data_IF_059465007074
#
_entry.id   IF_059465007074
#
_cell.length_a   1.000
_cell.length_b   1.000
_cell.length_c   1.000
_cell.angle_alpha   90.00
_cell.angle_beta   90.00
_cell.angle_gamma   90.00
#
_symmetry.space_group_name_H-M   'P 1'
#
loop_
_entity.id
_entity.type
_entity.pdbx_description
1 polymer ?
#
# COMPACT_ATOMS: atom_id res chain seq x y z
N UNK A 1 -55.67 32.06 -27.79
CA UNK A 1 -54.73 31.03 -28.78
C UNK A 1 -53.19 31.38 -28.45
N UNK A 2 -52.12 31.88 -28.81
CA UNK A 2 -51.05 32.34 -28.27
C UNK A 2 -50.41 32.34 -26.75
N UNK A 3 -51.24 32.88 -26.29
CA UNK A 3 -51.03 32.62 -24.68
C UNK A 3 -50.95 31.69 -24.34
N UNK A 4 -52.18 30.72 -24.21
CA UNK A 4 -52.41 29.52 -23.73
C UNK A 4 -50.86 28.46 -24.16
N UNK A 5 -50.94 28.47 -25.77
CA UNK A 5 -49.57 27.72 -26.16
C UNK A 5 -48.56 28.04 -25.44
N UNK A 6 -47.77 29.32 -25.13
CA UNK A 6 -46.80 29.82 -24.64
C UNK A 6 -46.66 29.57 -23.08
N UNK A 7 -47.65 29.27 -22.38
CA UNK A 7 -47.79 28.55 -21.28
C UNK A 7 -48.04 27.18 -20.96
N UNK A 8 -48.43 26.77 -21.95
CA UNK A 8 -48.37 25.02 -22.24
C UNK A 8 -46.94 24.67 -22.74
N UNK A 9 -46.03 25.29 -23.07
CA UNK A 9 -44.66 24.99 -23.53
C UNK A 9 -43.83 25.44 -22.30
N UNK A 10 -43.72 26.65 -21.84
CA UNK A 10 -43.15 26.55 -20.27
C UNK A 10 -43.56 25.57 -19.51
N UNK A 11 -44.91 25.20 -18.99
CA UNK A 11 -44.89 23.81 -18.56
C UNK A 11 -44.28 23.15 -18.82
N UNK A 12 -44.04 22.61 -20.34
CA UNK A 12 -43.64 21.18 -20.60
C UNK A 12 -42.47 21.31 -20.75
N UNK A 13 -41.81 22.54 -21.12
CA UNK A 13 -40.18 22.87 -20.60
C UNK A 13 -39.64 22.69 -19.03
N UNK A 14 -40.50 23.09 -18.24
CA UNK A 14 -40.05 23.08 -16.85
C UNK A 14 -40.46 21.70 -15.92
N UNK A 15 -41.17 20.94 -16.76
CA UNK A 15 -41.77 19.36 -16.75
C UNK A 15 -40.09 18.43 -17.59
N UNK A 16 -39.35 19.37 -18.64
CA UNK A 16 -38.24 18.38 -18.93
C UNK A 16 -37.17 18.79 -18.09
N UNK A 17 -37.33 19.50 -16.95
CA UNK A 17 -36.25 19.56 -16.42
C UNK A 17 -36.07 19.36 -14.46
N UNK A 18 -37.17 18.24 -14.75
CA UNK A 18 -37.45 17.36 -13.80
C UNK A 18 -35.90 16.86 -13.80
N UNK A 19 -35.08 16.00 -13.03
CA UNK A 19 -33.73 15.13 -13.02
C UNK A 19 -34.51 14.11 -13.29
N UNK A 20 -34.40 13.55 -13.94
CA UNK A 20 -35.24 12.07 -14.93
C UNK A 20 -35.55 11.55 -13.20
N UNK A 21 -36.52 11.55 -12.53
CA UNK A 21 -36.74 10.44 -11.42
C UNK A 21 -36.59 9.29 -12.08
N UNK A 22 -35.25 8.93 -12.10
CA UNK A 22 -35.51 7.40 -11.93
C UNK A 22 -36.94 6.72 -11.32
N UNK A 23 -37.29 6.00 -12.50
CA UNK A 23 -38.66 5.55 -12.17
C UNK A 23 -38.59 5.33 -11.22
N UNK A 24 -39.12 5.07 -10.03
CA UNK A 24 -39.42 4.56 -8.69
C UNK A 24 -39.98 2.83 -9.14
N UNK A 25 -40.59 2.94 -10.06
CA UNK A 25 -40.97 1.87 -10.96
C UNK A 25 -39.67 0.75 -11.81
N UNK A 26 -38.69 0.17 -10.95
CA UNK A 26 -38.05 -0.45 -11.91
C UNK A 26 -36.27 -1.06 -11.12
N UNK A 27 -36.38 -0.77 -10.39
CA UNK A 27 -34.74 -0.93 -9.06
C UNK A 27 -35.24 -2.12 -8.14
N UNK A 28 -36.15 -2.08 -8.05
CA UNK A 28 -36.64 -2.65 -6.02
C UNK A 28 -35.97 -2.18 -5.49
N UNK A 29 -35.01 -1.00 -5.79
CA UNK A 29 -34.33 -0.14 -4.25
C UNK A 29 -35.11 0.56 -3.44
N UNK A 30 -35.07 0.29 -1.65
CA UNK A 30 -35.48 1.35 -1.27
C UNK A 30 -34.81 2.66 -0.48
N UNK A 31 -35.40 3.71 -0.85
CA UNK A 31 -34.78 5.02 -0.25
C UNK A 31 -34.52 4.66 1.25
N UNK A 32 -32.97 5.04 1.55
CA UNK A 32 -33.10 5.12 3.46
C UNK A 32 -33.50 6.53 3.69
N UNK A 33 -32.62 7.58 2.90
CA UNK A 33 -32.91 9.51 3.32
C UNK A 33 -32.71 9.71 2.24
N UNK A 34 -33.00 11.32 2.06
CA UNK A 34 -32.55 12.07 1.12
C UNK A 34 -32.60 13.42 0.91
N UNK A 35 -32.06 14.64 0.36
CA UNK A 35 -32.32 15.68 0.92
C UNK A 35 -31.39 16.81 0.06
N UNK A 36 -31.09 17.31 0.36
CA UNK A 36 -30.34 18.77 -0.37
C UNK A 36 -29.37 19.39 0.26
N UNK A 37 -28.16 19.10 -0.20
CA UNK A 37 -27.01 19.59 0.27
C UNK A 37 -26.18 20.59 0.27
N UNK A 38 -26.22 21.67 -1.38
CA UNK A 38 -26.59 22.82 -1.69
C UNK A 38 -27.38 23.76 -2.18
N UNK A 39 -27.12 24.37 -3.25
CA UNK A 39 -27.80 25.21 -3.96
C UNK A 39 -28.22 24.44 -5.51
N UNK A 40 -28.88 23.72 -6.08
CA UNK A 40 -28.98 22.67 -6.93
C UNK A 40 -28.41 21.44 -7.07
N UNK A 41 -28.29 20.77 -5.56
CA UNK A 41 -27.45 19.48 -5.91
C UNK A 41 -28.92 18.94 -4.54
N UNK A 42 -28.84 17.94 -4.92
CA UNK A 42 -29.77 17.23 -4.59
C UNK A 42 -28.74 15.36 -3.83
N UNK A 43 -29.39 14.66 -2.75
CA UNK A 43 -28.98 13.28 -2.36
C UNK A 43 -29.73 12.40 -2.05
N UNK A 44 -29.55 11.42 -2.56
CA UNK A 44 -30.30 10.25 -2.48
C UNK A 44 -29.87 8.71 -1.92
N UNK A 45 -30.18 8.54 -0.63
CA UNK A 45 -29.45 7.10 -0.07
C UNK A 45 -30.35 5.83 -0.25
N UNK A 46 -29.85 4.76 -0.93
CA UNK A 46 -30.27 3.54 -1.21
C UNK A 46 -29.91 2.64 -0.11
N UNK A 47 -30.77 1.75 0.24
CA UNK A 47 -30.44 0.62 1.11
C UNK A 47 -29.78 -0.50 0.74
N UNK A 48 -29.21 -0.51 -0.11
CA UNK A 48 -28.11 -1.34 -1.12
C UNK A 48 -26.33 -0.69 -0.52
N UNK A 49 -26.92 0.75 0.01
CA UNK A 49 -25.92 1.39 0.06
C UNK A 49 -25.20 2.48 -0.67
N UNK A 50 -25.84 2.33 -2.39
CA UNK A 50 -25.38 3.68 -2.97
C UNK A 50 -26.19 4.96 -2.60
N UNK A 51 -25.06 5.45 -2.59
CA UNK A 51 -25.71 7.38 -2.19
C UNK A 51 -25.02 8.29 -3.26
N UNK A 52 -26.41 8.73 -4.23
CA UNK A 52 -26.65 9.06 -5.66
C UNK A 52 -26.67 10.84 -5.46
N UNK A 53 -25.62 11.45 -5.98
CA UNK A 53 -25.61 12.91 -5.81
C UNK A 53 -26.22 13.42 -7.23
N UNK A 54 -27.34 14.57 -7.81
CA UNK A 54 -28.19 14.69 -8.59
C UNK A 54 -28.13 16.65 -8.76
N UNK A 55 -28.22 16.91 -9.48
CA UNK A 55 -28.43 18.73 -9.73
C UNK A 55 -27.87 19.18 -11.00
N UNK A 56 -27.02 20.87 -10.76
CA UNK A 56 -26.03 21.16 -11.45
C UNK A 56 -25.25 22.06 -10.72
N UNK A 57 -25.26 21.78 -9.88
CA UNK A 57 -24.19 22.75 -8.40
C UNK A 57 -23.08 22.02 -8.56
N UNK A 58 -22.21 22.40 -7.02
CA UNK A 58 -21.39 21.90 -6.93
C UNK A 58 -21.24 21.14 -5.15
N UNK A 59 -21.02 19.66 -5.40
CA UNK A 59 -21.07 18.97 -3.69
C UNK A 59 -20.14 19.67 -2.85
N UNK A 60 -20.54 20.12 -1.63
CA UNK A 60 -20.26 21.13 -0.61
C UNK A 60 -19.20 19.63 0.45
N UNK A 61 -18.30 20.74 1.40
CA UNK A 61 -17.26 19.77 1.87
C UNK A 61 -18.55 18.60 2.99
N UNK A 62 -18.12 17.82 3.49
CA UNK A 62 -18.95 17.09 4.34
C UNK A 62 -19.48 17.29 5.64
N UNK A 63 -18.71 18.57 6.31
CA UNK A 63 -18.32 19.22 7.19
C UNK A 63 -19.27 20.74 7.41
N UNK A 64 -19.63 21.12 6.09
CA UNK A 64 -20.33 22.43 5.98
C UNK A 64 -21.53 22.72 6.88
N UNK A 65 -21.58 22.80 7.80
CA UNK A 65 -22.60 23.36 8.82
C UNK A 65 -23.62 24.24 8.55
N UNK A 66 -23.02 25.68 8.05
CA UNK A 66 -23.15 26.73 8.09
C UNK A 66 -24.17 27.49 7.20
N UNK A 67 -25.17 26.57 6.39
CA UNK A 67 -26.14 26.99 5.52
C UNK A 67 -27.76 26.25 5.70
N UNK A 68 -27.29 25.34 6.90
CA UNK A 68 -28.37 24.53 7.34
C UNK A 68 -29.17 23.65 6.07
N UNK A 69 -28.55 22.70 5.52
CA UNK A 69 -28.40 21.66 4.54
C UNK A 69 -28.26 20.49 4.89
N UNK A 70 -29.06 19.30 4.74
CA UNK A 70 -29.02 17.86 5.30
C UNK A 70 -27.70 17.31 4.95
N UNK A 71 -27.22 16.64 6.37
CA UNK A 71 -25.94 16.25 6.01
C UNK A 71 -26.00 14.66 5.52
N UNK A 72 -25.00 14.29 4.54
CA UNK A 72 -25.20 12.98 4.02
C UNK A 72 -24.08 12.07 4.73
N UNK A 73 -23.01 12.69 5.59
CA UNK A 73 -21.92 12.47 5.84
C UNK A 73 -22.21 11.63 7.52
N UNK A 74 -23.49 11.55 7.98
CA UNK A 74 -23.87 10.99 9.05
C UNK A 74 -24.26 9.12 8.52
N UNK A 75 -24.32 9.05 7.26
CA UNK A 75 -24.59 7.59 6.77
C UNK A 75 -23.81 7.26 6.52
N UNK A 76 -21.78 8.08 6.53
CA UNK A 76 -20.97 7.00 5.72
C UNK A 76 -20.75 5.77 6.04
N UNK A 77 -21.50 5.26 7.69
CA UNK A 77 -21.29 3.99 8.15
C UNK A 77 -21.98 2.54 6.79
N UNK A 78 -22.68 3.18 6.42
CA UNK A 78 -23.61 2.20 5.37
C UNK A 78 -23.48 2.60 4.13
N UNK A 79 -22.61 3.69 3.60
CA UNK A 79 -22.61 4.09 2.28
C UNK A 79 -21.59 3.03 2.03
N UNK A 80 -21.30 2.66 0.60
CA UNK A 80 -20.76 1.57 -0.17
C UNK A 80 -19.95 1.93 -1.65
N UNK A 81 -21.10 2.27 -1.87
CA UNK A 81 -21.00 3.71 -3.42
C UNK A 81 -21.25 4.89 -3.24
N UNK A 82 -20.42 5.70 -3.82
CA UNK A 82 -21.31 7.06 -4.20
C UNK A 82 -20.89 6.98 -5.58
N UNK A 83 -22.02 7.85 -6.17
CA UNK A 83 -22.47 7.84 -7.67
C UNK A 83 -23.16 9.81 -8.29
N UNK A 84 -21.96 10.15 -8.89
CA UNK A 84 -22.23 11.09 -9.13
C UNK A 84 -22.64 11.40 -10.42
N UNK A 85 -24.00 11.97 -10.50
CA UNK A 85 -24.66 12.37 -11.97
C UNK A 85 -24.36 13.19 -12.91
N UNK A 86 -24.77 12.94 -13.83
CA UNK A 86 -24.24 14.22 -15.10
C UNK A 86 -25.00 15.27 -14.63
N UNK A 87 -24.20 16.14 -14.52
CA UNK A 87 -24.85 17.42 -14.43
C UNK A 87 -24.32 18.21 -13.63
N UNK A 88 -23.36 17.76 -12.42
CA UNK A 88 -22.90 18.23 -11.40
C UNK A 88 -21.67 18.64 -11.91
N UNK A 89 -21.17 19.84 -11.60
CA UNK A 89 -19.92 20.58 -11.91
C UNK A 89 -18.92 20.78 -11.46
N UNK A 90 -18.78 20.56 -9.94
CA UNK A 90 -17.67 20.41 -8.73
C UNK A 90 -18.16 19.89 -7.68
N UNK A 91 -16.66 19.14 -7.69
CA UNK A 91 -16.52 18.69 -6.29
C UNK A 91 -15.89 19.35 -5.28
N UNK A 92 -16.31 19.56 -4.16
CA UNK A 92 -15.34 20.35 -3.19
C UNK A 92 -14.24 19.66 -2.52
N UNK A 93 -13.36 20.31 -2.11
CA UNK A 93 -12.47 19.80 -0.89
C UNK A 93 -12.78 19.04 0.25
N UNK A 94 -12.60 17.76 0.50
CA UNK A 94 -13.09 16.71 1.58
C UNK A 94 -14.62 16.60 1.50
N UNK A 95 -14.93 16.76 0.40
CA UNK A 95 -16.81 16.14 0.11
C UNK A 95 -16.89 15.38 1.24
N UNK A 96 -16.22 14.06 0.97
CA UNK A 96 -15.88 12.18 1.15
C UNK A 96 -15.18 12.08 2.41
N UNK A 97 -14.73 13.50 2.37
CA UNK A 97 -13.31 13.14 4.00
C UNK A 97 -14.00 12.83 4.87
N UNK A 98 -14.53 11.64 5.90
CA UNK A 98 -15.00 11.93 6.87
C UNK A 98 -13.94 12.12 8.02
N UNK A 99 -14.41 12.90 9.44
CA UNK A 99 -14.14 12.69 10.64
C UNK A 99 -13.16 11.29 11.03
N UNK A 100 -11.60 11.47 11.33
CA UNK A 100 -10.85 9.93 12.09
C UNK A 100 -11.13 9.38 12.50
N UNK A 101 -12.42 9.45 12.62
CA UNK A 101 -12.91 7.72 13.55
C UNK A 101 -13.81 7.33 12.84
N UNK A 102 -14.71 8.17 12.33
CA UNK A 102 -16.20 7.39 11.43
C UNK A 102 -15.43 7.36 10.20
N UNK A 103 -15.13 5.68 9.96
CA UNK A 103 -15.00 5.28 9.03
C UNK A 103 -15.82 4.88 7.71
N UNK A 104 -15.32 5.80 6.64
CA UNK A 104 -15.85 5.07 5.25
C UNK A 104 -15.24 3.76 4.74
N UNK A 105 -15.05 2.88 5.88
CA UNK A 105 -14.85 1.41 5.92
C UNK A 105 -15.61 0.67 4.43
N UNK A 106 -16.50 1.05 4.72
CA UNK A 106 -17.30 -0.08 3.60
C UNK A 106 -17.44 0.84 1.91
N UNK A 107 -16.80 2.01 1.85
CA UNK A 107 -17.10 3.22 0.79
C UNK A 107 -15.79 1.85 -0.09
N UNK A 108 -16.34 1.28 -1.43
CA UNK A 108 -15.31 0.97 -1.99
C UNK A 108 -15.66 1.41 -3.49
N UNK A 109 -16.64 2.30 -4.06
CA UNK A 109 -16.51 2.71 -5.19
C UNK A 109 -17.10 4.48 -5.25
N UNK A 110 -16.42 5.21 -6.02
CA UNK A 110 -16.90 6.58 -6.24
C UNK A 110 -16.79 6.62 -7.75
N UNK A 111 -18.03 6.85 -8.44
CA UNK A 111 -18.18 7.40 -9.47
C UNK A 111 -18.71 8.62 -9.91
N UNK A 112 -17.88 9.39 -11.29
CA UNK A 112 -17.82 10.71 -10.85
C UNK A 112 -17.84 10.94 -12.63
N UNK A 113 -18.75 11.96 -13.34
CA UNK A 113 -18.85 11.78 -14.78
C UNK A 113 -18.30 13.08 -15.03
N UNK A 114 -18.43 13.08 -16.64
CA UNK A 114 -17.73 13.52 -17.47
C UNK A 114 -17.84 15.18 -17.23
N UNK A 115 -19.24 15.57 -16.26
CA UNK A 115 -19.66 16.68 -16.43
C UNK A 115 -18.93 17.96 -15.45
N UNK A 116 -18.08 17.24 -14.70
CA UNK A 116 -17.44 17.83 -13.54
C UNK A 116 -16.27 18.27 -13.95
N UNK A 117 -16.18 19.99 -13.90
CA UNK A 117 -15.16 20.94 -14.39
C UNK A 117 -14.22 21.29 -13.15
N UNK A 118 -14.51 21.21 -11.58
CA UNK A 118 -13.74 21.51 -10.86
C UNK A 118 -13.61 19.73 -9.59
N UNK A 119 -12.94 20.01 -9.24
CA UNK A 119 -12.31 18.71 -8.43
C UNK A 119 -11.27 19.40 -6.88
N UNK A 120 -11.86 19.46 -6.09
CA UNK A 120 -10.85 20.40 -4.98
C UNK A 120 -9.83 18.76 -4.39
N UNK A 121 -8.47 19.31 -3.77
CA UNK A 121 -7.88 18.57 -2.95
C UNK A 121 -8.71 17.64 -1.92
N UNK A 122 -8.39 16.68 -1.96
CA UNK A 122 -8.19 15.71 -0.46
C UNK A 122 -9.86 15.42 -0.17
N UNK A 123 -10.48 14.58 -1.80
CA UNK A 123 -12.06 14.75 -1.50
C UNK A 123 -12.48 13.34 -0.18
N UNK A 124 -11.67 12.75 -0.53
CA UNK A 124 -11.62 11.22 0.57
C UNK A 124 -10.35 10.96 1.25
N UNK A 125 -10.61 10.48 2.35
CA UNK A 125 -9.80 10.58 3.59
C UNK A 125 -8.34 9.81 3.30
N UNK A 126 -7.19 10.33 3.11
CA UNK A 126 -6.27 9.51 3.05
C UNK A 126 -5.88 8.35 4.36
N UNK A 127 -5.63 6.81 4.25
CA UNK A 127 -5.31 5.97 4.92
C UNK A 127 -4.08 5.35 4.79
N UNK A 128 -3.62 5.62 5.88
CA UNK A 128 -1.98 4.57 6.09
C UNK A 128 -2.35 3.77 6.45
N UNK A 129 -1.58 2.45 5.41
CA UNK A 129 -1.89 1.19 5.10
C UNK A 129 -1.36 0.34 6.14
N UNK A 130 -1.57 -0.58 6.52
CA UNK A 130 -0.80 -1.57 7.56
C UNK A 130 -0.89 -2.72 6.35
N UNK A 131 0.58 -3.49 6.44
CA UNK A 131 0.53 -4.68 5.92
C UNK A 131 -0.42 -5.62 6.86
N UNK A 132 0.13 -5.50 8.00
CA UNK A 132 -0.57 -6.68 8.78
C UNK A 132 -1.99 -7.04 8.41
N UNK A 133 -2.89 -6.30 8.42
CA UNK A 133 -4.23 -6.69 8.49
C UNK A 133 -4.66 -6.70 7.33
N UNK A 134 -3.95 -6.55 5.76
CA UNK A 134 -4.29 -6.61 4.64
C UNK A 134 -5.40 -5.37 4.44
N UNK A 135 -5.89 -5.04 3.18
CA UNK A 135 -6.28 -4.16 2.81
C UNK A 135 -7.26 -3.79 1.56
N UNK A 136 -8.82 -3.75 1.93
CA UNK A 136 -9.25 -3.61 0.50
C UNK A 136 -9.26 -2.57 0.30
N UNK A 137 -8.51 -2.16 -0.98
CA UNK A 137 -8.80 -0.76 -1.89
C UNK A 137 -9.94 -0.62 -2.01
N UNK A 138 -10.22 1.16 -2.26
CA UNK A 138 -11.49 1.74 -2.63
C UNK A 138 -10.74 2.20 -4.18
N UNK A 139 -12.00 2.63 -5.40
CA UNK A 139 -11.82 2.88 -6.35
C UNK A 139 -12.84 4.59 -6.65
N UNK A 140 -11.98 5.10 -7.67
CA UNK A 140 -12.51 6.12 -8.12
C UNK A 140 -12.70 6.03 -9.75
N UNK A 141 -13.79 6.25 -10.33
CA UNK A 141 -13.75 5.67 -11.20
C UNK A 141 -14.15 7.20 -12.15
N UNK A 142 -13.49 8.18 -12.68
CA UNK A 142 -13.48 9.37 -13.40
C UNK A 142 -13.90 8.65 -15.07
N UNK A 143 -15.04 9.42 -15.90
CA UNK A 143 -15.60 9.22 -16.74
C UNK A 143 -14.59 9.63 -17.59
N UNK A 144 -13.89 11.30 -17.54
CA UNK A 144 -13.02 11.83 -17.94
C UNK A 144 -11.62 11.46 -18.28
N UNK A 145 -10.68 12.09 -18.81
CA UNK A 145 -9.31 11.58 -19.11
C UNK A 145 -8.68 11.92 -18.17
N UNK A 146 -7.36 11.42 -17.93
CA UNK A 146 -6.24 11.55 -16.80
C UNK A 146 -5.89 13.22 -17.00
N UNK A 147 -5.66 13.57 -18.26
CA UNK A 147 -5.41 14.41 -18.41
C UNK A 147 -5.85 15.85 -18.03
N UNK A 148 -7.63 15.12 -18.17
CA UNK A 148 -8.64 16.41 -17.34
C UNK A 148 -8.33 16.57 -15.86
N UNK A 149 -8.39 15.10 -15.36
CA UNK A 149 -8.37 14.92 -13.66
C UNK A 149 -7.02 15.72 -13.12
N UNK A 150 -5.76 15.45 -13.78
CA UNK A 150 -4.49 16.25 -13.48
C UNK A 150 -4.56 17.49 -13.74
N UNK A 151 -5.68 18.17 -14.56
CA UNK A 151 -5.91 19.28 -14.98
C UNK A 151 -6.46 20.66 -13.79
N UNK A 152 -7.12 19.76 -13.09
CA UNK A 152 -7.80 20.19 -11.91
C UNK A 152 -6.77 20.84 -10.40
N UNK A 153 -5.91 20.18 -11.09
CA UNK A 153 -5.11 20.18 -9.82
C UNK A 153 -3.22 20.62 -9.75
N UNK A 154 -3.53 20.72 -11.14
CA UNK A 154 -1.99 21.70 -11.69
C UNK A 154 -2.45 23.02 -11.40
N UNK A 155 -1.27 23.46 -10.80
CA UNK A 155 -0.87 24.61 -10.28
C UNK A 155 0.91 24.99 -11.18
N UNK A 156 0.68 26.53 -11.91
CA UNK A 156 1.84 26.93 -12.76
C UNK A 156 3.33 26.26 -11.42
N UNK A 157 4.15 25.68 -12.06
CA UNK A 157 5.55 25.64 -11.34
C UNK A 157 5.65 24.10 -9.96
N UNK A 158 4.18 23.67 -10.03
CA UNK A 158 3.97 22.31 -8.73
C UNK A 158 4.04 21.25 -9.98
N UNK A 159 3.92 20.07 -9.29
CA UNK A 159 3.78 18.73 -9.92
C UNK A 159 2.04 18.68 -9.06
N UNK A 160 0.95 18.29 -9.84
CA UNK A 160 0.04 17.91 -9.47
C UNK A 160 -0.39 17.21 -7.86
N UNK A 161 -0.77 17.51 -6.89
CA UNK A 161 -1.69 16.96 -6.16
C UNK A 161 -2.78 16.96 -5.94
N UNK A 162 -3.59 15.50 -5.76
CA UNK A 162 -5.04 15.87 -5.66
C UNK A 162 -5.41 15.60 -3.99
N UNK A 163 -4.37 14.77 -3.09
CA UNK A 163 -4.78 14.08 -2.07
C UNK A 163 -5.39 13.01 -1.51
N UNK A 164 -5.21 12.63 -2.67
CA UNK A 164 -5.49 11.04 -2.80
C UNK A 164 -4.37 9.90 -2.55
N UNK A 165 -4.57 9.80 -1.76
CA UNK A 165 -3.02 8.76 -0.97
C UNK A 165 -3.60 7.17 -0.62
N UNK A 166 -2.66 5.78 -0.86
CA UNK A 166 -2.61 4.96 -0.07
C UNK A 166 -3.88 3.80 -0.41
N UNK A 167 -5.12 4.06 -0.04
CA UNK A 167 -5.87 2.50 -0.05
C UNK A 167 -6.72 3.47 -1.37
N UNK A 168 -6.67 3.92 -2.45
CA UNK A 168 -7.37 4.46 -3.27
C UNK A 168 -6.79 3.65 -5.12
N UNK A 169 -7.13 3.88 -5.36
CA UNK A 169 -6.90 3.41 -7.26
C UNK A 169 -8.05 4.27 -7.72
N UNK A 170 -7.53 4.77 -9.21
CA UNK A 170 -7.74 5.66 -9.86
C UNK A 170 -8.38 4.82 -11.13
N UNK A 171 -9.55 5.61 -11.64
CA UNK A 171 -9.72 4.98 -13.17
C UNK A 171 -10.36 6.06 -14.11
N UNK A 172 -9.72 5.80 -15.40
CA UNK A 172 -10.13 6.82 -16.04
C UNK A 172 -10.68 6.44 -16.92
N UNK A 173 -11.55 7.47 -18.34
CA UNK A 173 -12.15 7.47 -19.47
C UNK A 173 -13.39 6.19 -19.42
N UNK A 174 -13.99 5.96 -18.09
CA UNK A 174 -15.01 5.52 -17.74
C UNK A 174 -14.54 3.95 -17.25
N UNK A 175 -13.48 3.70 -17.32
CA UNK A 175 -12.70 2.39 -16.96
C UNK A 175 -13.46 2.00 -15.32
N UNK A 176 -13.68 0.71 -15.63
CA UNK A 176 -14.23 0.04 -14.18
C UNK A 176 -13.17 -0.99 -13.74
N UNK A 177 -13.02 -0.76 -12.15
CA UNK A 177 -12.44 -1.92 -11.48
C UNK A 177 -12.55 -2.83 -11.75
N UNK A 178 -11.54 -4.16 -11.78
CA UNK A 178 -11.72 -5.73 -12.06
C UNK A 178 -11.21 -5.61 -10.80
N UNK A 179 -11.84 -7.12 -10.05
CA UNK A 179 -11.36 -7.66 -9.05
C UNK A 179 -9.80 -8.11 -9.13
N UNK A 180 -8.68 -7.95 -8.11
CA UNK A 180 -7.48 -8.09 -8.37
C UNK A 180 -6.86 -8.21 -6.82
N UNK A 181 -5.55 -8.71 -6.70
CA UNK A 181 -4.89 -8.33 -4.97
C UNK A 181 -3.62 -8.78 -5.63
N UNK A 182 -2.60 -8.01 -4.70
CA UNK A 182 -1.27 -8.21 -4.46
C UNK A 182 -0.64 -8.28 -2.70
N UNK A 183 0.38 -8.50 -2.80
CA UNK A 183 1.18 -8.71 -2.04
C UNK A 183 2.11 -7.25 -1.69
N UNK A 184 1.61 -6.94 -0.38
CA UNK A 184 2.09 -5.82 0.37
C UNK A 184 2.68 -5.89 2.11
N UNK A 185 4.04 -5.12 1.81
CA UNK A 185 5.07 -5.51 2.75
C UNK A 185 4.64 -4.43 4.32
N UNK A 186 4.93 -4.96 5.23
CA UNK A 186 5.25 -4.04 6.35
C UNK A 186 6.83 -3.27 6.05
N UNK A 187 6.65 -1.98 6.76
CA UNK A 187 7.51 -1.19 6.62
C UNK A 187 9.01 -2.01 7.27
N UNK A 188 10.53 -1.12 6.69
CA UNK A 188 11.90 -1.29 6.93
C UNK A 188 12.01 -0.52 7.95
N UNK A 189 12.64 -0.78 9.55
CA UNK A 189 13.41 0.06 9.96
C UNK A 189 14.68 1.11 9.63
N UNK A 190 14.98 2.02 9.39
CA UNK A 190 16.20 2.57 9.50
C UNK A 190 17.07 2.48 10.83
N UNK A 191 18.18 2.07 10.20
CA UNK A 191 19.48 2.02 11.75
C UNK A 191 19.87 3.31 11.71
N UNK A 192 20.46 3.13 12.58
CA UNK A 192 21.12 4.48 13.18
C UNK A 192 22.21 5.05 11.91
N UNK A 193 22.49 4.57 11.03
CA UNK A 193 23.31 4.52 10.10
C UNK A 193 22.42 4.86 9.10
N UNK A 194 21.10 5.63 9.08
CA UNK A 194 20.35 5.67 7.72
C UNK A 194 20.12 4.42 6.92
N UNK A 195 20.91 3.78 6.94
CA UNK A 195 20.09 2.58 5.98
C UNK A 195 19.24 1.44 6.84
N UNK A 196 18.05 1.24 5.57
CA UNK A 196 17.18 0.58 5.61
C UNK A 196 17.40 -0.77 6.07
N UNK A 197 16.95 -1.31 7.35
CA UNK A 197 17.29 -2.51 7.53
C UNK A 197 16.20 -3.21 8.00
N UNK A 198 16.51 -4.44 7.91
CA UNK A 198 14.98 -5.66 7.82
C UNK A 198 14.82 -5.91 9.12
N UNK A 199 15.13 -5.13 10.63
CA UNK A 199 14.70 -5.86 11.89
C UNK A 199 13.68 -5.86 12.13
N UNK A 200 13.14 -7.42 11.96
CA UNK A 200 11.58 -8.56 12.71
C UNK A 200 11.23 -9.01 11.74
N UNK A 201 10.30 -10.04 12.27
CA UNK A 201 9.51 -10.87 11.75
C UNK A 201 9.10 -9.74 10.44
N UNK A 202 8.72 -10.57 9.13
CA UNK A 202 8.05 -9.82 8.39
C UNK A 202 6.48 -9.75 7.89
N UNK A 203 6.04 -8.66 8.30
CA UNK A 203 4.64 -8.54 8.09
C UNK A 203 4.09 -8.21 6.69
N UNK A 204 3.40 -9.46 6.11
CA UNK A 204 2.71 -9.45 4.92
C UNK A 204 1.36 -9.39 5.04
N UNK A 205 1.04 -8.53 3.89
CA UNK A 205 -0.98 -8.58 3.62
C UNK A 205 -0.63 -8.68 2.34
N UNK A 206 -2.20 -9.00 2.35
CA UNK A 206 -2.73 -8.46 0.80
C UNK A 206 -3.64 -7.16 0.62
N UNK A 207 -3.14 -6.59 0.09
CA UNK A 207 -3.81 -5.66 -0.84
C UNK A 207 -4.66 -5.72 -2.06
N UNK A 208 -6.17 -5.67 -2.08
CA UNK A 208 -6.75 -5.98 -2.92
C UNK A 208 -8.32 -5.31 -3.59
N UNK A 209 -8.68 -5.59 -4.35
CA UNK A 209 -9.71 -4.40 -4.80
C UNK A 209 -10.88 -5.85 -5.18
N UNK A 210 -12.21 -5.84 -4.77
CA UNK A 210 -13.42 -6.73 -4.63
C UNK A 210 -14.91 -5.76 -4.81
N UNK A 211 -14.83 -4.75 -5.28
CA UNK A 211 -16.15 -4.14 -5.32
C UNK A 211 -16.87 -4.48 -3.80
N UNK A 212 -18.09 -5.38 -3.91
CA UNK A 212 -19.00 -5.51 -3.01
C UNK A 212 -18.75 -7.09 -2.40
N UNK A 213 -17.96 -7.78 -2.88
CA UNK A 213 -17.61 -9.32 -2.65
C UNK A 213 -17.12 -9.82 -1.55
N UNK A 214 -17.67 -10.43 -0.94
CA UNK A 214 -16.89 -11.81 -0.21
C UNK A 214 -16.04 -12.36 -0.43
N UNK A 215 -14.93 -12.01 0.19
CA UNK A 215 -13.41 -12.73 -0.56
C UNK A 215 -12.86 -13.47 0.76
N UNK A 216 -11.89 -14.40 0.20
CA UNK A 216 -11.08 -15.04 1.43
C UNK A 216 -9.63 -15.26 0.65
N UNK A 217 -8.61 -15.57 0.95
CA UNK A 217 -7.46 -15.81 0.93
C UNK A 217 -6.83 -16.97 0.87
N UNK A 218 -6.16 -17.87 0.04
CA UNK A 218 -5.63 -18.97 0.23
C UNK A 218 -3.82 -18.42 -0.06
N UNK A 219 -3.01 -18.69 1.61
CA UNK A 219 -1.89 -18.45 1.32
C UNK A 219 -0.81 -19.62 1.64
N UNK A 220 0.05 -19.71 0.42
CA UNK A 220 1.33 -20.51 0.14
C UNK A 220 2.54 -19.79 0.60
N UNK A 221 3.43 -20.03 1.51
CA UNK A 221 4.40 -19.64 1.85
C UNK A 221 5.61 -20.67 1.90
N UNK A 222 7.10 -20.38 0.81
CA UNK A 222 7.66 -21.60 0.51
C UNK A 222 9.43 -21.06 0.74
N UNK A 223 10.05 -21.85 0.76
CA UNK A 223 11.54 -21.31 1.47
C UNK A 223 12.11 -21.40 2.64
N UNK A 224 12.99 -20.51 2.57
CA UNK A 224 13.37 -20.36 4.30
C UNK A 224 13.07 -19.57 5.40
N UNK A 225 11.78 -19.39 5.00
CA UNK A 225 10.85 -19.21 5.90
C UNK A 225 9.48 -20.25 6.73
N UNK A 226 8.88 -19.51 7.61
CA UNK A 226 7.93 -20.20 8.31
C UNK A 226 6.64 -19.16 8.72
N UNK A 227 5.24 -19.45 8.86
CA UNK A 227 4.64 -18.36 9.68
C UNK A 227 4.68 -18.68 10.90
N UNK A 228 5.26 -17.36 11.72
CA UNK A 228 4.51 -17.42 13.06
C UNK A 228 3.49 -16.82 13.40
N UNK A 229 2.55 -15.76 12.30
CA UNK A 229 1.06 -15.66 13.40
C UNK A 229 0.48 -15.55 11.86
N UNK A 230 -0.82 -15.61 12.40
CA UNK A 230 -1.86 -14.96 10.94
C UNK A 230 -2.28 -13.96 11.38
N UNK A 231 -2.99 -12.86 10.65
CA UNK A 231 -3.54 -11.93 11.09
C UNK A 231 -4.60 -11.59 10.24
N UNK A 232 -5.77 -11.55 11.41
CA UNK A 232 -7.63 -11.75 10.47
C UNK A 232 -8.16 -10.37 10.49
N UNK A 233 -9.29 -10.11 10.09
CA UNK A 233 -9.36 -9.10 10.19
C UNK A 233 -10.70 -9.20 10.53
N UNK A 234 -12.52 -8.23 10.81
CA UNK A 234 -13.19 -8.53 11.74
C UNK A 234 -14.34 -9.44 11.42
N UNK A 235 -14.08 -9.79 10.49
CA UNK A 235 -14.72 -11.37 9.77
C UNK A 235 -13.83 -12.83 9.91
N UNK A 236 -12.94 -12.33 10.53
CA UNK A 236 -11.94 -13.39 10.85
C UNK A 236 -11.44 -14.23 9.46
N UNK A 237 -11.03 -13.34 7.92
CA UNK A 237 -10.77 -13.81 7.18
C UNK A 237 -9.23 -12.74 7.44
N UNK A 238 -7.80 -14.14 6.87
CA UNK A 238 -7.11 -14.11 7.14
C UNK A 238 -6.07 -13.36 5.94
N UNK A 239 -6.11 -12.06 6.41
CA UNK A 239 -5.55 -11.12 5.31
C UNK A 239 -3.96 -10.74 5.53
N UNK A 240 -3.15 -11.20 6.31
CA UNK A 240 -1.80 -10.80 6.33
C UNK A 240 -1.25 -11.56 7.36
N UNK A 241 0.11 -11.87 7.18
CA UNK A 241 0.98 -12.98 7.66
C UNK A 241 2.49 -12.45 8.27
N UNK A 242 2.41 -12.36 9.61
CA UNK A 242 3.82 -12.83 10.41
C UNK A 242 4.83 -14.26 10.28
N UNK A 243 6.01 -13.72 9.22
CA UNK A 243 7.14 -14.60 8.68
C UNK A 243 8.39 -14.91 9.31
N UNK A 244 8.86 -15.74 10.15
CA UNK A 244 10.33 -15.91 10.16
C UNK A 244 11.34 -15.45 9.69
N UNK A 245 11.87 -14.64 10.28
CA UNK A 245 13.33 -13.88 9.76
C UNK A 245 14.44 -14.97 9.24
N UNK A 246 15.15 -15.01 8.61
CA UNK A 246 15.95 -15.55 7.82
C UNK A 246 17.09 -14.78 7.03
N UNK A 247 18.10 -15.44 7.15
CA UNK A 247 20.10 -15.09 6.89
C UNK A 247 19.89 -15.07 5.74
N UNK A 248 19.91 -16.09 5.11
CA UNK A 248 20.63 -17.31 3.67
C UNK A 248 19.20 -17.55 3.20
N UNK A 249 18.86 -17.67 1.78
CA UNK A 249 17.87 -18.58 1.13
C UNK A 249 16.78 -17.60 0.23
N UNK A 250 16.10 -17.80 -0.38
CA UNK A 250 14.61 -17.05 -0.85
C UNK A 250 13.33 -17.92 -0.05
N UNK A 251 12.26 -16.98 0.02
CA UNK A 251 11.14 -17.20 0.36
C UNK A 251 10.17 -16.47 -0.67
N UNK A 252 8.85 -17.49 -0.36
CA UNK A 252 8.10 -16.94 -2.22
C UNK A 252 6.39 -16.83 -1.14
N UNK A 253 6.09 -16.23 -1.41
CA UNK A 253 4.54 -16.17 -0.42
C UNK A 253 3.78 -15.83 -2.05
N UNK A 254 2.78 -16.31 -1.70
CA UNK A 254 1.85 -16.43 -3.20
C UNK A 254 0.53 -16.48 -2.10
N UNK A 255 -0.57 -15.58 -2.42
CA UNK A 255 -1.86 -15.66 -2.57
C UNK A 255 -2.72 -15.56 -3.63
N UNK A 256 -4.01 -16.24 -3.54
CA UNK A 256 -4.82 -16.30 -4.17
C UNK A 256 -5.70 -15.34 -3.59
N UNK A 257 -6.25 -14.65 -4.62
CA UNK A 257 -7.99 -14.29 -3.98
C UNK A 257 -9.23 -15.31 -4.41
N UNK A 258 -10.28 -15.45 -3.59
CA UNK A 258 -11.17 -16.31 -4.02
C UNK A 258 -12.28 -16.02 -3.71
N UNK A 259 -13.58 -16.33 -4.37
CA UNK A 259 -14.98 -15.79 -3.99
C UNK A 259 -15.53 -17.08 -3.13
N UNK A 260 -16.76 -16.23 -2.69
CA UNK A 260 -17.11 -17.21 -1.76
C UNK A 260 -17.37 -18.97 -1.92
N UNK A 261 -17.64 -19.09 -3.70
CA UNK A 261 -17.51 -20.48 -4.09
C UNK A 261 -16.58 -21.19 -4.28
N UNK A 262 -15.29 -20.70 -3.97
CA UNK A 262 -14.11 -21.31 -4.04
C UNK A 262 -13.52 -20.99 -5.46
N UNK A 263 -13.50 -19.78 -5.83
CA UNK A 263 -13.31 -19.53 -7.47
C UNK A 263 -12.13 -18.67 -7.43
N UNK A 264 -10.74 -18.90 -8.31
CA UNK A 264 -9.85 -18.06 -8.05
C UNK A 264 -10.32 -17.12 -8.61
N UNK A 265 -10.40 -15.65 -8.29
CA UNK A 265 -10.76 -14.24 -8.93
C UNK A 265 -9.30 -13.37 -9.24
N UNK A 266 -8.16 -13.84 -8.68
CA UNK A 266 -6.71 -13.20 -8.90
C UNK A 266 -5.71 -13.86 -8.24
N UNK A 267 -4.60 -14.14 -8.69
CA UNK A 267 -3.52 -14.56 -7.86
C UNK A 267 -1.83 -14.01 -8.03
N UNK A 268 -0.90 -13.74 -6.79
CA UNK A 268 -0.28 -13.10 -7.23
C UNK A 268 1.00 -14.19 -6.50
N UNK A 269 2.23 -13.92 -6.59
CA UNK A 269 3.13 -14.48 -6.13
C UNK A 269 4.36 -13.68 -6.16
N UNK A 270 5.25 -12.91 -5.07
CA UNK A 270 6.42 -12.60 -4.68
C UNK A 270 7.75 -13.43 -3.86
N UNK A 271 9.30 -13.49 -4.97
CA UNK A 271 9.86 -13.89 -4.26
C UNK A 271 10.73 -12.63 -3.32
N UNK A 272 11.24 -13.22 -2.28
CA UNK A 272 11.89 -12.39 -1.24
C UNK A 272 13.36 -12.98 -1.08
N UNK A 273 14.21 -12.03 -1.15
CA UNK A 273 15.74 -12.44 -0.78
C UNK A 273 15.95 -11.39 0.29
N UNK A 274 16.51 -11.55 0.95
CA UNK A 274 17.33 -10.90 2.32
C UNK A 274 18.06 -10.19 1.40
N UNK A 275 17.72 -8.67 1.25
CA UNK A 275 18.48 -7.14 0.74
C UNK A 275 19.68 -7.14 2.11
N UNK A 276 20.90 -7.57 2.09
CA UNK A 276 21.92 -7.51 3.01
C UNK A 276 21.53 -7.45 5.01
N UNK A 277 21.02 -8.08 5.13
CA UNK A 277 21.83 -8.46 6.76
C UNK A 277 23.02 -7.64 6.47
N UNK A 278 22.90 -7.05 7.64
CA UNK A 278 23.96 -5.76 8.30
C UNK A 278 25.56 -6.20 7.73
N UNK A 279 26.46 -5.42 7.83
CA UNK A 279 27.54 -5.36 7.15
C UNK A 279 28.22 -6.29 8.15
N UNK A 280 27.39 -6.57 9.61
CA UNK A 280 28.38 -6.92 10.76
C UNK A 280 28.52 -8.44 10.48
N UNK A 281 27.90 -9.54 9.69
CA UNK A 281 27.83 -10.69 9.73
C UNK A 281 28.87 -10.66 8.40
N UNK A 282 28.89 -9.72 7.38
CA UNK A 282 29.71 -10.19 6.63
C UNK A 282 30.94 -9.81 6.61
N UNK A 283 31.13 -9.00 7.78
CA UNK A 283 32.74 -8.18 8.20
C UNK A 283 33.22 -9.03 8.85
N UNK A 284 32.45 -9.69 10.17
CA UNK A 284 32.73 -10.15 11.17
C UNK A 284 33.66 -11.70 10.43
N UNK A 285 32.46 -12.10 9.45
CA UNK A 285 33.41 -13.30 8.42
C UNK A 285 34.42 -13.35 7.49
N UNK A 286 34.48 -11.80 7.16
CA UNK A 286 35.15 -11.53 6.33
C UNK A 286 36.80 -11.39 7.23
N UNK A 287 36.39 -11.17 8.08
CA UNK A 287 37.52 -10.24 9.49
C UNK A 287 38.32 -12.04 10.22
N UNK A 288 37.00 -12.92 10.36
CA UNK A 288 37.81 -14.19 10.91
C UNK A 288 38.34 -15.28 9.59
N UNK A 289 38.19 -14.53 8.02
CA UNK A 289 38.69 -14.90 7.22
C UNK A 289 40.26 -14.99 7.10
N UNK A 290 40.28 -13.30 7.22
CA UNK A 290 41.47 -12.66 7.42
C UNK A 290 42.51 -13.36 7.87
N UNK A 291 41.51 -12.99 9.41
CA UNK A 291 42.66 -13.53 10.63
C UNK A 291 43.14 -15.03 10.78
N UNK A 292 42.19 -15.80 10.16
CA UNK A 292 42.96 -17.03 9.56
C UNK A 292 43.66 -17.35 9.10
N UNK A 293 43.93 -16.45 7.76
CA UNK A 293 45.43 -16.59 7.09
C UNK A 293 46.62 -15.39 7.47
N UNK A 294 46.30 -14.60 8.56
CA UNK A 294 47.58 -13.81 9.03
C UNK A 294 47.82 -15.19 10.39
N UNK A 295 47.13 -15.63 10.80
CA UNK A 295 47.70 -16.88 11.91
C UNK A 295 48.45 -18.24 11.17
N UNK A 296 47.75 -18.72 9.83
CA UNK A 296 48.67 -19.46 9.20
C UNK A 296 50.08 -18.63 8.60
N UNK A 297 50.03 -17.45 8.33
CA UNK A 297 51.10 -17.18 7.94
C UNK A 297 52.37 -16.80 8.86
N UNK A 298 51.63 -16.44 9.88
CA UNK A 298 52.55 -16.46 10.97
C UNK A 298 53.26 -18.05 11.63
N UNK A 299 52.00 -18.51 11.82
CA UNK A 299 52.82 -19.81 12.15
C UNK A 299 53.73 -20.32 11.09
N UNK A 300 53.65 -20.13 9.86
CA UNK A 300 54.48 -20.63 9.04
C UNK A 300 55.87 -20.12 9.11
N UNK A 301 55.96 -18.27 9.10
CA UNK A 301 57.72 -17.69 9.10
C UNK A 301 57.49 -17.71 10.69
N UNK A 302 57.24 -17.78 11.82
CA UNK A 302 57.48 -18.35 13.37
C UNK A 302 58.17 -20.09 13.08
N UNK A 303 57.22 -20.66 12.36
CA UNK A 303 57.90 -21.99 12.46
C UNK A 303 59.74 -21.71 11.65
N UNK A 304 59.48 -21.39 10.84
CA UNK A 304 60.96 -21.31 9.65
C UNK A 304 61.94 -20.21 10.43
N UNK A 305 61.82 -19.39 10.95
CA UNK A 305 62.47 -18.52 11.97
C UNK A 305 63.27 -18.67 12.84
N UNK A 306 62.25 -19.66 13.98
CA UNK A 306 62.30 -20.87 15.12
C UNK A 306 63.20 -21.41 14.93
N UNK A 307 62.75 -22.94 14.26
CA UNK A 307 64.48 -23.81 13.79
C UNK A 307 65.44 -22.99 12.39
N UNK A 308 65.12 -22.26 12.34
CA UNK A 308 66.56 -21.95 11.26
C UNK A 308 67.38 -20.87 12.43
N UNK A 309 67.01 -20.02 13.89
CA UNK A 309 68.00 -19.68 14.88
C UNK A 309 68.46 -20.54 15.43
N UNK A 310 67.52 -21.66 15.49
CA UNK A 310 67.67 -23.17 16.39
C UNK A 310 69.26 -23.87 16.03
N UNK A 311 68.98 -24.07 14.66
CA UNK A 311 69.81 -24.65 14.00
C UNK A 311 71.23 -23.93 13.80
N UNK A 312 71.12 -22.37 13.34
CA UNK A 312 72.24 -21.44 13.62
C UNK A 312 73.37 -21.53 14.71
N UNK A 313 72.45 -21.77 15.87
CA UNK A 313 73.10 -21.57 17.15
C UNK A 313 73.25 -22.63 18.00
N UNK A 314 72.82 -23.95 17.32
CA UNK A 314 73.79 -25.23 17.50
C UNK A 314 74.84 -25.67 16.50
N UNK A 315 74.44 -25.31 15.49
CA UNK A 315 76.12 -25.06 14.65
C UNK A 315 77.08 -24.24 15.17
N UNK A 316 76.88 -22.87 15.31
CA UNK A 316 77.74 -22.00 16.21
C UNK A 316 78.40 -22.65 17.18
N UNK A 317 77.32 -23.17 18.63
CA UNK A 317 78.10 -24.47 19.58
C UNK A 317 78.59 -25.46 18.95
N UNK A 318 78.60 -26.07 18.25
CA UNK A 318 79.62 -27.48 17.51
C UNK A 318 80.53 -26.29 16.82
N UNK A 319 80.48 -25.65 16.58
CA UNK A 319 82.28 -24.92 15.79
C UNK A 319 83.01 -24.76 17.14
N UNK A 320 82.50 -23.91 18.17
CA UNK A 320 83.00 -23.31 19.88
C UNK A 320 83.39 -24.73 20.62
N UNK A 321 83.27 -25.56 20.27
CA UNK A 321 83.60 -27.12 20.75
C UNK A 321 84.52 -27.83 19.42
N UNK A 322 84.68 -27.44 18.77
CA UNK A 322 85.32 -28.22 17.99
C UNK A 322 87.08 -27.16 17.90
N UNK A 323 86.71 -26.16 17.97
CA UNK A 323 87.92 -25.33 18.33
C UNK A 323 87.92 -25.32 19.60
N UNK A 324 87.60 -25.37 20.95
CA UNK A 324 88.11 -25.59 21.91
C UNK A 324 88.83 -27.28 22.40
N UNK A 325 88.02 -28.26 21.68
CA UNK A 325 88.63 -29.61 21.54
C UNK A 325 90.22 -29.22 20.91
N UNK A 326 90.13 -28.67 19.61
CA UNK A 326 91.55 -28.10 19.11
C UNK A 326 92.41 -27.42 19.55
N UNK A 327 92.18 -26.18 20.54
CA UNK A 327 92.81 -26.05 21.37
C UNK A 327 93.49 -26.28 22.09
N UNK A 328 93.13 -27.46 22.76
CA UNK A 328 93.17 -27.85 24.12
C UNK A 328 94.40 -29.26 23.91
N UNK A 329 94.47 -29.53 22.45
CA UNK A 329 95.08 -30.34 21.81
C UNK A 329 96.90 -29.91 21.41
N UNK A 330 96.76 -28.39 21.46
CA UNK A 330 97.97 -27.51 21.54
C UNK A 330 98.55 -27.61 22.81
N UNK A 331 98.04 -27.96 23.85
CA UNK A 331 98.50 -27.46 25.47
C UNK A 331 98.45 -29.03 26.17
N UNK A 332 98.41 -29.90 25.25
CA UNK A 332 99.01 -31.57 26.07
C UNK A 332 100.23 -31.39 25.21
#
# INVERSE_FOLDING_TARGET
MKKIISTFLCVVMLATFIPFFASAEGDGRNVVDSGTCAKDVTWVLYDDGELVFSGTGVIPPCYNVEQGYDRWSKYFPQVKVITIQDGIRGISKEAFATEREIAAASLYKITIPDSVTYIGEDIVAAKLMSAQNGERLSAICFAGSEEKWNSFFSKPGQKYYDGIVGRWEKYFNGEEPKPHCMIKYGRYSNNEYGNQVEEGPFAVGVMYYAGDMDVSFEWNVTGTTEILQEYKDGNGVVTGLELKPFKRGNAYVSVKMLDKDGNVLDSTTQKYTTKKIAPDDDFKTALNKIKAQIEKVINAEFSLLFFGLIAAYLGFVYIMDTIRLTINSWFK
#
